data_IF_522582626000
#
_entry.id   IF_522582626000
#
_cell.length_a   1.000
_cell.length_b   1.000
_cell.length_c   1.000
_cell.angle_alpha   90.00
_cell.angle_beta   90.00
_cell.angle_gamma   90.00
#
_symmetry.space_group_name_H-M   'P 1'
#
loop_
_entity.id
_entity.type
_entity.pdbx_description
1 polymer ?
#
# COMPACT_ATOMS: atom_id res chain seq x y z
N UNK A 1 18.68 -47.14 -39.31
CA UNK A 1 19.24 -47.37 -37.76
C UNK A 1 19.25 -45.66 -37.23
N UNK A 2 19.63 -45.15 -38.28
CA UNK A 2 20.12 -43.12 -37.12
C UNK A 2 18.95 -42.29 -36.87
N UNK A 3 17.79 -42.62 -37.77
CA UNK A 3 16.16 -41.88 -37.65
C UNK A 3 15.38 -42.34 -36.01
N UNK A 4 15.80 -42.95 -35.49
CA UNK A 4 14.94 -43.55 -34.15
C UNK A 4 15.48 -42.51 -32.99
N UNK A 5 17.02 -42.88 -33.04
CA UNK A 5 17.87 -42.25 -32.12
C UNK A 5 17.62 -40.75 -31.53
N UNK A 6 17.80 -40.11 -32.97
CA UNK A 6 16.74 -38.59 -32.92
C UNK A 6 15.83 -38.42 -32.54
N UNK A 7 14.88 -39.32 -32.22
CA UNK A 7 13.69 -38.89 -31.85
C UNK A 7 13.65 -38.52 -30.11
N UNK A 8 14.33 -40.21 -29.89
CA UNK A 8 14.21 -40.25 -28.11
C UNK A 8 14.80 -38.75 -27.28
N UNK A 9 15.72 -38.59 -28.27
CA UNK A 9 16.46 -37.12 -27.61
C UNK A 9 15.89 -36.21 -27.12
N UNK A 10 14.91 -35.81 -28.18
CA UNK A 10 13.81 -34.78 -28.88
C UNK A 10 12.82 -34.75 -27.42
N UNK A 11 12.29 -35.97 -27.44
CA UNK A 11 11.39 -36.02 -25.82
C UNK A 11 11.51 -35.77 -24.76
N UNK A 12 13.07 -35.79 -24.36
CA UNK A 12 14.13 -35.90 -23.11
C UNK A 12 13.87 -33.93 -22.62
N UNK A 13 13.58 -33.58 -24.21
CA UNK A 13 14.07 -31.65 -23.58
C UNK A 13 12.71 -31.16 -23.27
N UNK A 14 11.42 -31.65 -23.65
CA UNK A 14 10.38 -31.20 -22.75
C UNK A 14 9.65 -31.75 -21.40
N UNK A 15 10.76 -32.35 -20.79
CA UNK A 15 10.32 -32.82 -19.28
C UNK A 15 11.24 -31.30 -18.31
N UNK A 16 12.20 -31.35 -18.77
CA UNK A 16 12.80 -29.73 -18.27
C UNK A 16 11.78 -28.27 -18.26
N UNK A 17 10.51 -29.03 -17.56
CA UNK A 17 9.53 -27.99 -16.48
C UNK A 17 10.36 -27.62 -15.30
N UNK A 18 11.46 -27.16 -15.16
CA UNK A 18 11.91 -26.64 -14.32
C UNK A 18 10.83 -25.64 -12.96
N UNK A 19 10.00 -26.70 -12.13
CA UNK A 19 8.92 -25.75 -11.08
C UNK A 19 10.37 -24.79 -10.61
N UNK A 20 10.18 -23.81 -11.09
CA UNK A 20 10.81 -22.48 -10.60
C UNK A 20 11.18 -22.46 -8.90
N UNK A 21 11.72 -22.55 -8.19
CA UNK A 21 12.18 -22.18 -7.31
C UNK A 21 11.57 -20.64 -6.55
N UNK A 22 10.84 -20.96 -6.33
CA UNK A 22 9.95 -19.55 -5.96
C UNK A 22 11.24 -19.47 -4.24
N UNK A 23 11.66 -18.13 -4.11
CA UNK A 23 12.52 -18.22 -3.49
C UNK A 23 11.45 -17.84 -1.96
N UNK A 24 11.10 -18.41 -0.80
CA UNK A 24 10.36 -18.59 0.39
C UNK A 24 10.28 -16.41 0.34
N UNK A 25 8.96 -16.38 0.70
CA UNK A 25 9.08 -14.78 1.34
C UNK A 25 9.57 -14.39 2.52
N UNK A 26 10.68 -13.34 2.31
CA UNK A 26 11.02 -13.05 3.80
C UNK A 26 9.43 -12.46 4.65
N UNK A 27 10.62 -12.16 5.53
CA UNK A 27 9.39 -11.47 6.62
C UNK A 27 9.32 -9.73 6.58
N UNK A 28 10.58 -9.62 5.78
CA UNK A 28 10.31 -8.04 5.64
C UNK A 28 9.51 -8.04 4.02
N UNK A 29 10.00 -8.46 3.13
CA UNK A 29 8.95 -8.66 2.34
C UNK A 29 7.40 -8.90 2.43
N UNK A 30 7.17 -9.33 3.54
CA UNK A 30 5.73 -9.58 3.80
C UNK A 30 5.11 -8.76 4.87
N UNK A 31 6.02 -8.08 5.63
CA UNK A 31 5.45 -6.49 6.32
C UNK A 31 5.84 -5.19 5.33
N UNK A 32 6.69 -5.19 4.08
CA UNK A 32 6.21 -3.84 3.27
C UNK A 32 4.90 -4.52 2.36
N UNK A 33 4.71 -5.69 1.92
CA UNK A 33 3.22 -6.05 1.10
C UNK A 33 2.00 -5.66 2.15
N UNK A 34 2.19 -5.83 4.03
CA UNK A 34 1.14 -5.72 4.42
C UNK A 34 1.06 -4.32 4.76
N UNK A 35 2.25 -3.47 4.98
CA UNK A 35 2.41 -1.82 5.08
C UNK A 35 1.74 -1.46 3.44
N UNK A 36 2.02 -1.71 2.28
CA UNK A 36 1.43 -1.31 0.77
C UNK A 36 0.03 -1.81 1.82
N UNK A 37 -0.74 -2.63 1.71
CA UNK A 37 -2.34 -3.56 1.60
C UNK A 37 -3.21 -1.97 2.68
N UNK A 38 -2.13 -1.92 3.86
CA UNK A 38 -2.72 -1.42 4.68
C UNK A 38 -3.04 0.38 4.34
N UNK A 39 -1.96 0.94 3.83
CA UNK A 39 -2.04 2.56 3.25
C UNK A 39 -2.91 2.17 1.84
N UNK A 40 -3.36 1.44 1.10
CA UNK A 40 -4.12 1.41 0.36
C UNK A 40 -5.60 1.38 0.51
N UNK A 41 -6.02 0.08 1.83
CA UNK A 41 -7.53 -0.02 2.44
C UNK A 41 -7.46 1.16 2.80
N UNK A 42 -6.71 2.53 3.70
CA UNK A 42 -7.13 3.44 4.48
C UNK A 42 -7.74 4.24 3.33
N UNK A 43 -6.61 4.54 2.72
CA UNK A 43 -6.98 5.59 1.11
C UNK A 43 -8.54 5.70 0.39
N UNK A 44 -8.66 4.01 0.36
CA UNK A 44 -9.78 3.63 -0.23
C UNK A 44 -10.89 3.99 0.54
N UNK A 45 -10.47 3.32 1.73
CA UNK A 45 -11.73 3.98 3.22
C UNK A 45 -12.25 5.28 3.17
N UNK A 46 -10.80 5.92 3.16
CA UNK A 46 -11.34 7.57 2.86
C UNK A 46 -11.90 8.35 1.84
N UNK A 47 -11.89 7.51 0.99
CA UNK A 47 -12.21 8.27 -0.76
C UNK A 47 -13.87 7.89 -0.65
N UNK A 48 -14.04 6.51 0.08
CA UNK A 48 -15.48 6.41 0.29
C UNK A 48 -16.25 6.23 1.28
N UNK A 49 -15.34 7.05 2.21
CA UNK A 49 -16.15 7.37 3.79
C UNK A 49 -16.47 6.16 4.45
N UNK A 50 -15.63 5.79 4.65
CA UNK A 50 -16.02 4.34 4.98
C UNK A 50 -15.37 4.02 6.27
N UNK A 51 -15.79 4.47 7.51
CA UNK A 51 -14.93 4.95 8.64
C UNK A 51 -14.46 3.39 9.96
N UNK A 52 -15.66 2.77 9.31
CA UNK A 52 -15.24 1.67 10.05
C UNK A 52 -13.70 0.56 9.63
N UNK A 53 -14.13 0.72 8.57
CA UNK A 53 -12.71 0.09 8.20
C UNK A 53 -11.32 0.82 7.87
N UNK A 54 -11.39 2.34 8.25
CA UNK A 54 -10.49 3.10 8.56
C UNK A 54 -9.97 2.56 10.20
N UNK A 55 -11.07 2.77 11.08
CA UNK A 55 -11.13 2.28 12.72
C UNK A 55 -10.31 0.78 12.33
N UNK A 56 -10.67 -0.34 11.54
CA UNK A 56 -10.08 -1.53 11.59
C UNK A 56 -8.62 -1.59 11.37
N UNK A 57 -8.03 -0.69 10.11
CA UNK A 57 -6.68 -0.60 10.00
C UNK A 57 -5.61 0.20 10.48
N UNK A 58 -6.30 1.30 11.83
CA UNK A 58 -5.49 2.05 12.14
C UNK A 58 -5.47 1.57 13.88
N UNK A 59 -4.49 2.33 14.48
CA UNK A 59 -4.50 2.28 15.98
C UNK A 59 -5.36 2.97 16.30
N UNK A 60 -5.95 3.40 17.43
CA UNK A 60 -6.92 3.82 18.08
C UNK A 60 -6.60 6.03 17.96
N UNK A 61 -4.95 6.12 18.37
CA UNK A 61 -4.02 7.08 18.00
C UNK A 61 -4.23 7.61 16.16
N UNK A 62 -3.81 6.53 15.12
CA UNK A 62 -3.74 6.61 14.09
C UNK A 62 -5.32 7.23 13.53
N UNK A 63 -6.62 6.31 13.94
CA UNK A 63 -7.79 6.69 13.74
C UNK A 63 -8.35 8.49 14.08
N UNK A 64 -8.15 8.22 15.19
CA UNK A 64 -8.15 9.89 15.79
C UNK A 64 -7.51 11.23 15.00
N UNK A 65 -6.04 10.30 14.39
CA UNK A 65 -5.49 11.62 13.73
C UNK A 65 -5.97 11.70 12.41
N UNK A 66 -6.35 10.98 11.64
CA UNK A 66 -7.04 10.91 10.61
C UNK A 66 -8.31 11.17 10.57
N UNK A 67 -8.93 10.92 11.20
CA UNK A 67 -10.75 11.52 11.54
C UNK A 67 -10.67 13.13 11.98
N UNK A 68 -9.61 13.64 12.58
CA UNK A 68 -9.78 15.05 13.16
C UNK A 68 -9.20 15.62 11.79
N UNK A 69 -8.39 15.16 10.49
CA UNK A 69 -7.83 15.50 9.30
C UNK A 69 -8.93 15.58 7.97
N UNK A 70 -9.83 14.58 8.95
CA UNK A 70 -11.13 14.55 7.35
C UNK A 70 -12.26 15.73 7.59
N UNK A 71 -12.19 16.53 5.97
CA UNK A 71 -12.99 17.59 5.59
C UNK A 71 -14.37 16.77 5.21
N UNK A 72 -15.30 17.57 5.24
CA UNK A 72 -16.41 17.26 4.33
C UNK A 72 -16.19 17.96 2.53
N UNK A 73 -16.29 16.67 1.65
CA UNK A 73 -16.22 17.36 0.08
C UNK A 73 -17.15 16.12 -0.28
N UNK A 74 -17.74 16.70 -1.63
CA UNK A 74 -18.58 16.05 -2.83
C UNK A 74 -17.90 15.13 -3.33
N UNK A 75 -16.69 15.46 -3.85
CA UNK A 75 -16.06 13.68 -4.40
C UNK A 75 -14.24 14.26 -4.04
N UNK A 76 -13.26 13.59 -4.19
CA UNK A 76 -12.52 13.55 -3.77
C UNK A 76 -11.88 12.34 -4.57
N UNK A 77 -10.14 13.22 -4.99
CA UNK A 77 -9.32 11.57 -5.34
C UNK A 77 -8.06 11.92 -4.54
N UNK A 78 -7.09 10.76 -4.76
CA UNK A 78 -5.90 10.50 -3.71
C UNK A 78 -5.24 9.31 -4.66
N UNK A 79 -4.28 10.21 -5.00
CA UNK A 79 -3.07 9.22 -5.43
C UNK A 79 -1.63 9.13 -4.42
N UNK A 80 -1.24 8.48 -4.43
CA UNK A 80 -0.25 7.84 -3.79
C UNK A 80 0.91 6.77 -4.47
N UNK A 81 1.71 7.83 -5.03
CA UNK A 81 3.22 7.45 -5.63
C UNK A 81 4.25 7.14 -4.84
N UNK A 82 5.76 6.71 -5.58
CA UNK A 82 6.80 6.65 -5.24
C UNK A 82 7.12 5.73 -3.78
N UNK A 83 6.95 4.77 -3.29
CA UNK A 83 6.69 4.39 -2.23
C UNK A 83 7.60 3.32 -1.51
N UNK A 84 8.10 4.25 -0.43
CA UNK A 84 9.67 3.02 -0.10
C UNK A 84 9.13 3.07 1.47
N UNK A 85 9.30 1.59 1.69
CA UNK A 85 9.22 0.94 2.63
C UNK A 85 10.59 0.92 3.82
N UNK A 86 10.81 1.15 5.09
CA UNK A 86 11.91 1.29 6.03
C UNK A 86 11.64 0.22 7.03
N UNK A 87 12.41 -0.55 7.12
CA UNK A 87 12.15 -1.70 8.78
C UNK A 87 13.09 -1.46 9.53
N UNK A 88 13.43 -0.89 10.67
CA UNK A 88 14.09 -0.41 11.62
C UNK A 88 14.01 -1.26 12.74
N UNK A 89 14.55 -2.11 13.57
CA UNK A 89 14.30 -2.76 14.92
C UNK A 89 12.92 -3.03 14.70
N UNK A 90 12.16 -3.60 13.96
CA UNK A 90 10.99 -3.89 13.69
C UNK A 90 9.83 -2.71 13.96
N UNK A 91 10.04 -1.49 13.10
CA UNK A 91 9.12 -0.62 13.27
C UNK A 91 9.28 -0.63 11.95
N UNK A 92 8.12 -0.21 11.25
CA UNK A 92 7.66 -0.57 9.72
C UNK A 92 7.05 1.09 9.01
N UNK A 93 8.01 1.82 8.53
CA UNK A 93 7.54 3.03 7.61
C UNK A 93 7.51 3.38 6.77
N UNK A 94 6.61 3.80 5.51
CA UNK A 94 6.01 3.98 4.67
C UNK A 94 5.96 5.17 4.13
N UNK A 95 7.57 5.56 3.40
CA UNK A 95 7.39 7.09 2.70
C UNK A 95 6.37 6.89 1.39
N UNK A 96 5.64 7.62 1.02
CA UNK A 96 4.86 8.17 0.39
C UNK A 96 5.03 9.54 -0.36
N UNK A 97 5.13 9.43 -1.70
CA UNK A 97 5.13 10.60 -2.19
C UNK A 97 2.75 10.94 -2.20
N UNK A 98 2.20 12.01 -1.99
CA UNK A 98 0.82 11.91 -2.86
C UNK A 98 0.33 13.54 -3.42
N UNK A 99 -0.45 12.92 -4.26
CA UNK A 99 -1.28 14.39 -5.19
C UNK A 99 -2.70 13.87 -4.70
N UNK A 100 -3.31 15.42 -3.98
CA UNK A 100 -4.97 14.25 -4.54
C UNK A 100 -6.14 16.08 -4.87
N UNK A 101 -7.27 15.74 -5.46
CA UNK A 101 -7.80 16.48 -5.64
C UNK A 101 -9.37 16.69 -4.85
N UNK A 102 -9.93 17.87 -4.28
CA UNK A 102 -11.52 17.31 -3.83
C UNK A 102 -12.27 18.70 -4.39
N UNK A 103 -13.67 18.27 -3.90
CA UNK A 103 -14.47 19.16 -5.03
C UNK A 103 -15.66 19.54 -3.64
N UNK A 104 -15.86 20.55 -3.31
CA UNK A 104 -16.64 21.05 -2.37
C UNK A 104 -17.34 22.07 -3.08
N UNK A 105 -18.56 22.20 -3.50
CA UNK A 105 -19.63 22.80 -3.94
C UNK A 105 -19.54 23.36 -4.99
N UNK A 106 -18.57 22.38 -6.16
CA UNK A 106 -18.37 22.74 -7.57
C UNK A 106 -16.77 23.14 -7.44
N UNK A 107 -16.29 23.97 -6.19
CA UNK A 107 -14.87 24.12 -6.16
C UNK A 107 -13.82 23.09 -5.85
N UNK A 108 -13.13 23.15 -6.81
CA UNK A 108 -11.96 22.53 -6.77
C UNK A 108 -10.82 23.21 -6.03
N UNK A 109 -10.56 22.04 -5.39
CA UNK A 109 -9.43 22.00 -4.12
C UNK A 109 -7.84 21.27 -5.19
N UNK A 110 -6.52 21.73 -5.12
CA UNK A 110 -5.82 20.56 -5.40
C UNK A 110 -4.54 20.47 -4.03
N UNK A 111 -3.80 19.63 -3.93
CA UNK A 111 -2.78 19.15 -3.00
C UNK A 111 -1.58 18.11 -3.43
N UNK A 112 -0.66 18.24 -2.99
CA UNK A 112 0.82 17.21 -2.94
C UNK A 112 1.54 17.29 -2.18
N UNK A 113 2.18 16.36 -1.76
CA UNK A 113 3.22 16.04 -1.02
C UNK A 113 3.95 15.00 -0.53
N UNK A 114 4.71 14.87 0.39
CA UNK A 114 5.19 13.55 1.04
C UNK A 114 5.06 12.80 2.58
N UNK A 115 4.60 11.42 2.73
CA UNK A 115 3.89 11.75 4.09
C UNK A 115 4.75 10.07 4.37
N UNK A 116 5.10 10.33 5.71
CA UNK A 116 5.71 9.12 6.48
C UNK A 116 4.22 8.07 7.15
N UNK A 117 4.02 7.26 6.58
CA UNK A 117 3.19 6.37 7.51
C UNK A 117 3.93 5.49 8.69
N UNK A 118 3.48 5.70 9.98
CA UNK A 118 4.35 4.50 10.74
C UNK A 118 3.36 3.48 11.47
N UNK A 119 3.51 2.06 10.93
CA UNK A 119 2.88 1.32 11.49
C UNK A 119 3.20 0.37 12.84
N UNK A 120 2.56 -0.23 13.61
CA UNK A 120 2.62 -0.85 14.76
C UNK A 120 1.79 -2.26 14.91
N UNK A 121 1.97 -2.89 15.79
CA UNK A 121 1.46 -4.19 15.68
C UNK A 121 1.45 -5.23 14.91
N UNK A 122 0.32 -6.48 15.28
CA UNK A 122 0.46 -7.32 14.21
C UNK A 122 -0.85 -7.97 14.35
N UNK A 123 -1.80 -8.01 13.37
CA UNK A 123 -0.96 -7.09 12.01
C UNK A 123 -0.88 -6.07 12.15
N UNK A 124 -0.13 -5.63 11.26
CA UNK A 124 0.07 -3.89 11.47
C UNK A 124 -0.84 -3.14 11.14
N UNK A 125 -0.95 -2.16 11.67
CA UNK A 125 -2.06 -0.85 11.95
C UNK A 125 -1.32 0.19 11.51
N UNK A 126 -1.95 1.03 10.74
CA UNK A 126 -1.90 2.51 10.57
C UNK A 126 -1.57 3.53 12.24
N UNK A 127 -0.40 3.75 12.93
CA UNK A 127 -0.67 4.52 14.22
C UNK A 127 -0.71 5.68 13.86
N UNK A 128 0.56 6.42 13.12
CA UNK A 128 0.71 7.91 12.87
C UNK A 128 0.89 8.31 11.54
N UNK A 129 0.69 9.66 10.96
CA UNK A 129 0.94 10.03 9.87
C UNK A 129 2.02 11.11 9.96
N UNK A 130 3.77 11.40 9.93
CA UNK A 130 4.37 11.97 9.91
C UNK A 130 4.48 12.72 8.13
N UNK A 131 4.68 14.40 8.47
CA UNK A 131 4.91 15.26 7.83
C UNK A 131 3.50 15.49 6.81
N UNK A 132 3.44 15.63 5.75
CA UNK A 132 2.09 16.24 5.24
C UNK A 132 0.96 15.31 4.90
N UNK A 133 -0.57 15.37 6.17
CA UNK A 133 -0.90 14.13 6.27
C UNK A 133 -2.03 14.11 4.48
N UNK A 134 -2.05 13.22 3.78
CA UNK A 134 -2.69 12.98 2.85
C UNK A 134 -4.56 13.14 2.67
N UNK A 135 -5.09 13.16 3.53
CA UNK A 135 -6.59 12.65 4.15
C UNK A 135 -6.71 14.21 4.73
N UNK A 136 -6.85 15.40 4.82
CA UNK A 136 -5.97 16.83 4.87
C UNK A 136 -6.43 17.32 3.80
N UNK A 137 -7.81 17.83 3.45
CA UNK A 137 -8.13 18.91 2.61
C UNK A 137 -7.01 20.24 2.85
N UNK A 138 -6.40 20.61 1.90
CA UNK A 138 -5.85 22.01 1.74
C UNK A 138 -7.06 23.41 2.14
N UNK A 139 -6.35 23.97 2.76
CA UNK A 139 -7.21 25.62 2.84
C UNK A 139 -7.17 26.32 1.05
#
# INVERSE_FOLDING_TARGET
>A
MKKTTILLIALFVFMSCSSKEVKPETDESKKAREAFAVAAAVKDAYLKRELSVIENNTTKEGYREILGAIKNFDKADLTFSHKWVEIDKGAVSLKIAWSGTWIVSGQTTEGRGTAIFVFEGRPLKLSRILRTNPFRQPE
#
